data_IF_535146029124
#
_entry.id   IF_535146029124
#
_cell.length_a   1.000
_cell.length_b   1.000
_cell.length_c   1.000
_cell.angle_alpha   90.00
_cell.angle_beta   90.00
_cell.angle_gamma   90.00
#
_symmetry.space_group_name_H-M   'P 1'
#
loop_
_entity.id
_entity.type
_entity.pdbx_description
1 polymer ?
#
# COMPACT_ATOMS: atom_id res chain seq x y z
N UNK A 1 -11.97 3.05 22.26
CA UNK A 1 -12.02 4.60 22.34
C UNK A 1 -10.80 4.81 21.73
N UNK A 2 -10.96 5.66 20.33
CA UNK A 2 -10.14 6.28 19.62
C UNK A 2 -10.54 8.07 20.37
N UNK A 3 -9.67 8.78 20.90
CA UNK A 3 -9.13 9.72 21.39
C UNK A 3 -8.06 10.50 20.40
N UNK A 4 -8.43 11.78 19.54
CA UNK A 4 -7.93 12.30 18.57
C UNK A 4 -8.15 13.51 18.26
N UNK A 5 -7.10 14.45 19.06
CA UNK A 5 -7.11 15.64 19.53
C UNK A 5 -6.64 16.91 17.91
N UNK A 6 -7.58 16.60 17.31
CA UNK A 6 -7.64 17.70 16.36
C UNK A 6 -7.61 19.45 17.02
N UNK A 7 -6.33 20.48 16.45
CA UNK A 7 -6.78 21.65 16.20
C UNK A 7 -6.27 22.29 14.88
N UNK A 8 -7.99 21.95 14.42
CA UNK A 8 -8.38 22.47 13.28
C UNK A 8 -9.14 24.13 13.19
N UNK A 9 -9.06 25.03 12.83
CA UNK A 9 -9.77 26.37 12.51
C UNK A 9 -10.90 25.47 11.36
N UNK A 10 -12.05 25.57 11.84
CA UNK A 10 -13.01 25.38 10.93
C UNK A 10 -13.07 26.74 10.34
N UNK A 11 -12.95 26.74 9.20
CA UNK A 11 -13.95 27.93 7.96
C UNK A 11 -14.58 26.98 7.41
N UNK A 12 -15.90 27.15 7.99
CA UNK A 12 -16.80 27.00 7.40
C UNK A 12 -17.49 27.68 6.27
N UNK A 13 -17.06 26.79 4.64
CA UNK A 13 -17.71 27.62 3.73
C UNK A 13 -17.90 26.30 2.74
N UNK A 14 -19.06 25.55 2.09
CA UNK A 14 -19.34 24.62 1.78
C UNK A 14 -19.35 25.21 0.41
N UNK A 15 -18.27 25.07 -0.24
CA UNK A 15 -17.74 25.21 -1.99
C UNK A 15 -17.60 23.99 -2.03
N UNK A 16 -18.17 23.36 -3.22
CA UNK A 16 -17.91 22.27 -3.69
C UNK A 16 -16.37 22.33 -3.98
N UNK A 17 -15.67 21.88 -3.62
CA UNK A 17 -14.23 21.91 -3.74
C UNK A 17 -13.82 21.16 -5.16
N UNK A 18 -13.43 21.21 -6.68
CA UNK A 18 -13.16 20.71 -7.69
C UNK A 18 -12.44 19.80 -7.75
N UNK A 19 -12.61 18.56 -7.92
CA UNK A 19 -11.02 17.97 -7.31
C UNK A 19 -10.69 18.03 -8.77
N UNK A 20 -9.10 18.64 -8.74
CA UNK A 20 -8.55 18.72 -9.89
C UNK A 20 -7.10 17.09 -9.81
N UNK A 21 -7.18 16.47 -10.80
CA UNK A 21 -6.51 15.21 -11.29
C UNK A 21 -5.46 15.50 -11.88
N UNK A 22 -4.32 14.53 -11.62
CA UNK A 22 -3.25 14.75 -12.83
C UNK A 22 -2.77 13.35 -13.65
N UNK A 23 -4.03 12.76 -14.34
CA UNK A 23 -4.23 11.72 -14.75
C UNK A 23 -3.58 11.52 -16.10
N UNK A 24 -3.30 12.57 -16.72
CA UNK A 24 -3.75 12.53 -18.28
C UNK A 24 -1.74 13.65 -18.25
N UNK A 25 -1.00 13.52 -17.35
CA UNK A 25 0.36 14.49 -16.22
C UNK A 25 0.29 15.90 -16.96
N UNK A 26 -1.45 16.51 -16.79
CA UNK A 26 -1.80 17.73 -17.02
C UNK A 26 -2.97 17.42 -15.59
N UNK A 27 -2.75 18.89 -14.92
CA UNK A 27 -3.86 19.65 -14.07
C UNK A 27 -4.65 19.87 -14.67
N UNK A 28 -6.14 18.86 -14.56
CA UNK A 28 -7.94 19.18 -14.89
C UNK A 28 -8.86 18.60 -14.03
N UNK A 29 -9.77 19.13 -14.30
CA UNK A 29 -10.68 18.70 -13.19
C UNK A 29 -11.21 17.26 -13.54
N UNK A 30 -11.63 16.45 -12.50
CA UNK A 30 -11.84 14.97 -12.87
C UNK A 30 -13.17 15.09 -13.96
N UNK A 31 -13.79 15.88 -13.72
CA UNK A 31 -15.32 15.51 -14.61
C UNK A 31 -14.65 15.91 -16.03
N UNK A 32 -13.91 16.15 -15.87
CA UNK A 32 -13.29 16.60 -17.71
C UNK A 32 -12.14 15.68 -18.12
N UNK A 33 -11.66 15.05 -17.40
CA UNK A 33 -11.07 13.99 -18.18
C UNK A 33 -11.73 12.79 -18.34
N UNK A 34 -11.58 12.12 -19.43
CA UNK A 34 -12.43 11.38 -20.75
C UNK A 34 -11.70 9.46 -20.30
N UNK A 35 -10.97 9.09 -19.06
CA UNK A 35 -10.98 8.13 -18.65
C UNK A 35 -11.65 8.13 -17.33
N UNK A 36 -12.17 6.22 -17.03
CA UNK A 36 -12.11 6.37 -15.24
C UNK A 36 -10.95 6.35 -14.26
N UNK A 37 -11.21 7.37 -13.47
CA UNK A 37 -10.56 7.78 -12.40
C UNK A 37 -11.33 8.29 -11.02
N UNK A 38 -10.57 7.50 -10.40
CA UNK A 38 -11.18 7.85 -9.07
C UNK A 38 -9.41 8.31 -8.10
N UNK A 39 -10.28 9.16 -7.19
CA UNK A 39 -9.47 10.16 -6.67
C UNK A 39 -10.08 9.94 -4.82
N UNK A 40 -8.97 9.88 -4.10
CA UNK A 40 -9.15 10.09 -2.53
C UNK A 40 -8.19 11.54 -2.08
N UNK A 41 -8.67 12.47 -1.85
CA UNK A 41 -8.34 13.81 -1.70
C UNK A 41 -7.69 13.86 -0.30
N UNK A 42 -6.89 15.00 0.16
CA UNK A 42 -6.08 14.75 1.66
C UNK A 42 -7.03 14.83 2.30
N UNK A 43 -8.37 15.55 2.79
CA UNK A 43 -9.54 15.65 3.44
C UNK A 43 -10.49 13.82 3.83
N UNK A 44 -10.31 12.82 2.33
CA UNK A 44 -11.19 12.18 2.60
C UNK A 44 -9.72 11.10 3.24
N UNK A 45 -8.81 11.20 2.63
CA UNK A 45 -7.84 10.54 3.83
C UNK A 45 -7.27 11.25 5.36
N UNK A 46 -7.57 12.08 5.71
CA UNK A 46 -7.48 12.30 7.35
C UNK A 46 -8.63 12.26 7.52
N UNK A 47 -9.90 12.32 7.33
CA UNK A 47 -11.50 12.30 7.81
C UNK A 47 -11.58 10.63 8.08
N UNK A 48 -10.84 9.70 7.09
CA UNK A 48 -11.36 7.94 7.67
C UNK A 48 -9.66 7.70 8.10
N UNK A 49 -9.02 8.31 8.45
CA UNK A 49 -7.65 7.95 9.27
C UNK A 49 -6.80 7.29 8.08
N UNK A 50 -6.65 6.88 6.83
CA UNK A 50 -6.23 6.01 5.96
C UNK A 50 -4.47 6.57 5.85
N UNK A 51 -3.75 5.75 5.90
CA UNK A 51 -2.28 5.98 6.71
C UNK A 51 -1.26 5.05 5.69
N UNK A 52 -2.21 3.61 6.03
CA UNK A 52 -1.31 2.49 5.34
C UNK A 52 -2.17 1.54 3.86
N UNK A 53 -1.35 0.84 3.18
CA UNK A 53 -1.83 0.51 1.69
C UNK A 53 -3.48 -0.44 2.05
N UNK A 54 -3.59 -1.06 2.46
CA UNK A 54 -4.25 -1.65 2.85
C UNK A 54 -5.49 -0.78 3.21
N UNK A 55 -5.28 0.80 3.79
CA UNK A 55 -6.50 1.91 4.04
C UNK A 55 -7.03 2.25 2.93
N UNK A 56 -6.21 2.90 2.27
CA UNK A 56 -6.24 3.48 1.09
C UNK A 56 -7.03 2.53 -0.37
N UNK A 57 -6.40 1.32 -0.28
CA UNK A 57 -7.27 0.59 -1.37
C UNK A 57 -8.38 0.00 -1.34
N UNK A 58 -8.82 0.15 0.34
CA UNK A 58 -10.28 -0.24 0.65
C UNK A 58 -11.10 0.85 0.09
N UNK A 59 -11.04 1.88 -0.04
CA UNK A 59 -11.71 3.14 -0.23
C UNK A 59 -11.63 3.70 -1.55
N UNK A 60 -10.83 2.43 -2.44
CA UNK A 60 -10.84 3.14 -4.02
C UNK A 60 -11.63 1.95 -4.84
N UNK A 61 -13.09 2.41 -5.46
CA UNK A 61 -13.67 1.47 -6.12
C UNK A 61 -13.00 0.90 -7.09
N UNK A 62 -13.50 -0.39 -6.92
CA UNK A 62 -12.95 -1.95 -7.99
C UNK A 62 -11.70 -1.93 -7.64
N UNK A 63 -11.15 -1.38 -6.74
CA UNK A 63 -9.29 -1.98 -6.30
C UNK A 63 -9.57 -2.92 -5.35
N UNK A 64 -8.58 -3.87 -5.54
CA UNK A 64 -8.62 -4.65 -4.30
C UNK A 64 -7.31 -5.42 -4.17
N UNK A 65 -6.47 -5.49 -2.90
CA UNK A 65 -5.21 -6.04 -2.84
C UNK A 65 -5.76 -7.45 -2.44
N UNK A 66 -4.25 -8.43 -2.50
CA UNK A 66 -4.21 -9.21 -2.30
C UNK A 66 -2.60 -9.99 -1.88
N UNK A 67 -2.43 -10.57 -1.13
CA UNK A 67 -0.95 -11.16 -0.50
C UNK A 67 -0.61 -11.89 0.64
N UNK A 68 0.66 -11.70 1.40
CA UNK A 68 0.55 -12.40 2.37
C UNK A 68 0.87 -11.83 3.88
N UNK A 69 0.55 -10.58 3.70
CA UNK A 69 1.49 -9.47 4.62
C UNK A 69 1.76 -7.62 4.29
N UNK A 70 2.36 -7.32 5.28
CA UNK A 70 3.06 -6.19 4.45
C UNK A 70 4.78 -5.74 3.79
N UNK A 71 4.29 -5.07 2.64
CA UNK A 71 5.77 -5.67 1.72
C UNK A 71 4.98 -6.54 0.29
N UNK A 72 4.37 -7.55 0.64
CA UNK A 72 3.91 -8.37 -0.04
C UNK A 72 2.78 -8.49 -0.79
N UNK A 73 2.01 -7.03 -1.17
CA UNK A 73 0.93 -7.11 -1.89
C UNK A 73 0.78 -6.94 -3.42
N UNK A 74 -0.25 -7.16 -3.69
CA UNK A 74 -0.13 -7.17 -5.20
C UNK A 74 -1.64 -6.47 -5.31
N UNK A 75 -1.47 -5.23 -6.70
CA UNK A 75 -3.00 -4.53 -6.69
C UNK A 75 -3.67 -5.16 -7.46
N UNK A 76 -4.92 -5.27 -7.39
CA UNK A 76 -5.83 -6.07 -8.26
C UNK A 76 -7.11 -4.82 -8.94
N UNK A 77 -7.35 -4.18 -10.31
CA UNK A 77 -8.20 -3.08 -10.45
C UNK A 77 -8.90 -3.94 -11.63
N UNK A 78 -10.36 -3.78 -10.90
CA UNK A 78 -11.20 -4.60 -11.61
C UNK A 78 -11.27 -5.94 -12.03
N UNK A 79 -10.43 -6.70 -10.61
CA UNK A 79 -10.18 -8.53 -11.15
C UNK A 79 -8.56 -8.79 -11.58
N UNK A 80 -8.35 -7.53 -12.11
CA UNK A 80 -7.21 -8.18 -13.35
C UNK A 80 -5.86 -7.79 -12.32
N UNK A 81 -4.95 -9.16 -12.23
CA UNK A 81 -3.84 -9.45 -12.04
C UNK A 81 -3.05 -10.15 -12.49
N UNK A 82 -1.63 -10.00 -12.92
CA UNK A 82 -0.48 -11.26 -13.73
C UNK A 82 0.02 -11.82 -12.98
N UNK A 83 0.18 -11.72 -11.36
CA UNK A 83 1.10 -12.39 -10.49
C UNK A 83 0.20 -12.76 -9.36
N UNK A 84 0.69 -13.88 -8.70
CA UNK A 84 0.39 -14.02 -7.22
C UNK A 84 1.85 -13.92 -6.55
N UNK A 85 1.86 -13.56 -5.10
CA UNK A 85 2.98 -13.22 -4.48
C UNK A 85 3.86 -14.26 -4.74
N UNK A 86 2.98 -15.34 -3.64
CA UNK A 86 3.57 -16.66 -3.99
C UNK A 86 4.55 -17.52 -5.27
N UNK A 87 4.21 -16.89 -6.17
CA UNK A 87 5.23 -17.29 -7.06
C UNK A 87 6.88 -16.79 -7.32
N UNK A 88 6.80 -15.22 -6.15
CA UNK A 88 7.88 -14.87 -6.64
C UNK A 88 8.94 -16.05 -5.43
N UNK A 89 8.70 -16.68 -4.55
CA UNK A 89 9.25 -17.36 -3.37
C UNK A 89 9.91 -18.42 -3.43
N UNK A 90 9.25 -19.03 -5.01
CA UNK A 90 10.21 -20.32 -5.74
C UNK A 90 11.38 -19.60 -6.67
N UNK A 91 12.50 -18.72 -6.30
CA UNK A 91 13.73 -18.33 -7.20
C UNK A 91 13.49 -17.80 -8.42
N UNK A 92 12.08 -17.62 -8.44
CA UNK A 92 11.41 -16.91 -10.15
C UNK A 92 11.55 -15.93 -10.23
N UNK A 93 11.78 -14.98 -10.72
CA UNK A 93 12.08 -13.64 -10.61
C UNK A 93 10.49 -13.09 -10.73
N UNK A 94 9.34 -13.40 -10.76
CA UNK A 94 7.97 -13.14 -10.94
C UNK A 94 7.68 -12.23 -12.22
N UNK A 95 6.45 -12.48 -12.75
CA UNK A 95 6.27 -11.21 -13.90
C UNK A 95 6.02 -10.08 -13.61
N UNK A 96 6.16 -9.05 -14.08
CA UNK A 96 6.27 -7.32 -13.72
C UNK A 96 4.36 -7.31 -13.08
N UNK A 97 3.75 -6.57 -12.51
CA UNK A 97 2.53 -6.00 -11.77
C UNK A 97 1.83 -5.52 -13.06
N UNK A 98 0.32 -6.09 -13.04
CA UNK A 98 -0.39 -5.34 -14.05
C UNK A 98 -0.82 -3.93 -13.79
N UNK A 99 -0.46 -3.49 -12.71
CA UNK A 99 -0.78 -2.23 -12.06
C UNK A 99 0.52 -1.19 -11.75
N UNK A 100 0.51 -0.51 -12.33
CA UNK A 100 1.58 0.78 -12.36
C UNK A 100 1.05 0.94 -10.92
N UNK A 101 2.20 1.39 -9.90
CA UNK A 101 2.26 2.46 -8.85
C UNK A 101 3.33 3.35 -8.51
N UNK A 102 2.77 4.34 -8.22
CA UNK A 102 3.54 5.65 -8.32
C UNK A 102 3.96 6.47 -7.12
N UNK A 103 4.75 6.73 -6.84
CA UNK A 103 4.80 7.98 -5.93
C UNK A 103 5.64 9.65 -6.51
N UNK A 104 4.75 10.09 -6.72
CA UNK A 104 4.87 11.33 -7.25
C UNK A 104 4.69 10.97 -8.85
N UNK A 105 6.22 11.30 -9.62
CA UNK A 105 6.43 10.86 -10.86
C UNK A 105 7.24 9.70 -10.84
N UNK A 106 7.92 9.29 -9.56
CA UNK A 106 8.65 8.19 -9.62
C UNK A 106 8.15 6.81 -9.91
N UNK A 107 8.31 5.53 -11.04
CA UNK A 107 7.40 4.53 -10.58
C UNK A 107 8.16 4.00 -9.32
N UNK A 108 7.46 3.06 -8.82
CA UNK A 108 7.42 2.43 -7.61
C UNK A 108 7.15 0.70 -8.32
N UNK A 109 7.73 0.26 -9.69
CA UNK A 109 7.16 -1.12 -9.84
C UNK A 109 8.37 -2.11 -9.19
N UNK A 110 8.15 -3.00 -8.87
CA UNK A 110 8.79 -4.31 -8.62
C UNK A 110 8.31 -5.62 -9.06
N UNK A 111 9.50 -6.58 -9.62
CA UNK A 111 9.22 -7.66 -10.05
C UNK A 111 8.14 -8.66 -8.95
N UNK A 112 7.29 -8.94 -9.07
CA UNK A 112 6.22 -9.73 -8.41
C UNK A 112 5.41 -9.18 -7.17
N UNK A 113 5.57 -7.98 -7.19
CA UNK A 113 4.71 -7.27 -5.88
C UNK A 113 4.60 -5.94 -6.72
N UNK A 114 3.79 -4.90 -5.75
CA UNK A 114 3.38 -3.50 -5.50
C UNK A 114 4.24 -2.93 -4.04
N UNK A 115 4.78 -1.75 -4.10
CA UNK A 115 5.69 -1.56 -2.77
C UNK A 115 4.10 -0.89 -1.49
N UNK A 116 4.24 -1.58 -0.49
CA UNK A 116 3.93 -0.54 0.85
C UNK A 116 3.81 0.51 0.43
N UNK A 117 3.39 2.05 0.30
CA UNK A 117 4.01 3.15 0.78
C UNK A 117 2.82 3.37 1.75
N UNK A 118 3.58 4.13 2.93
CA UNK A 118 2.83 4.71 3.67
C UNK A 118 2.31 5.83 3.53
N UNK A 119 1.24 6.41 3.75
CA UNK A 119 0.40 7.69 2.82
C UNK A 119 0.66 9.64 3.74
N UNK A 120 1.98 9.58 4.36
CA UNK A 120 2.06 10.75 4.99
C UNK A 120 2.32 11.94 4.15
N UNK A 121 1.41 13.00 4.41
CA UNK A 121 1.05 14.74 3.48
C UNK A 121 0.93 13.91 2.75
N UNK A 122 -0.14 13.63 2.08
CA UNK A 122 -0.49 13.47 0.59
C UNK A 122 -1.75 14.84 0.68
N UNK A 123 -1.11 15.41 -0.92
CA UNK A 123 -2.49 15.83 -1.63
C UNK A 123 -3.54 15.29 -2.30
N UNK A 124 -3.45 13.73 -2.72
CA UNK A 124 -4.21 13.00 -3.09
C UNK A 124 -3.87 11.62 -3.34
N UNK A 125 -4.63 10.77 -3.77
CA UNK A 125 -4.65 9.49 -4.06
C UNK A 125 -5.29 9.35 -5.23
N UNK A 126 -4.98 8.80 -6.92
CA UNK A 126 -5.75 8.64 -8.13
C UNK A 126 -5.38 7.29 -8.30
N UNK A 127 -6.42 6.57 -9.35
CA UNK A 127 -6.38 5.66 -9.64
C UNK A 127 -7.24 5.74 -11.09
N UNK A 128 -6.14 5.56 -12.26
CA UNK A 128 -6.43 5.40 -13.38
C UNK A 128 -7.11 3.93 -13.88
N UNK A 129 -8.08 3.68 -13.74
CA UNK A 129 -8.36 2.07 -14.27
C UNK A 129 -8.42 2.12 -15.99
N UNK A 130 -7.83 0.67 -16.45
CA UNK A 130 -7.85 0.19 -17.27
C UNK A 130 -6.74 0.58 -18.54
N UNK A 131 -6.36 0.13 -19.28
CA UNK A 131 -4.73 0.46 -20.33
C UNK A 131 -3.97 1.95 -19.69
N UNK A 132 -3.13 1.90 -19.66
CA UNK A 132 -2.71 3.13 -19.52
C UNK A 132 -1.23 2.90 -19.95
N UNK A 133 -0.55 2.19 -20.58
CA UNK A 133 0.48 1.87 -20.80
C UNK A 133 1.24 2.67 -21.74
N UNK A 134 0.88 3.94 -22.81
CA UNK A 134 1.13 5.08 -23.31
C UNK A 134 1.72 6.33 -22.40
N UNK A 135 1.34 6.35 -20.91
CA UNK A 135 1.76 7.26 -20.38
C UNK A 135 2.46 7.10 -19.50
N UNK A 136 2.00 5.98 -18.70
CA UNK A 136 2.78 5.59 -17.64
C UNK A 136 3.79 4.18 -18.05
N UNK A 137 4.07 3.78 -19.05
CA UNK A 137 4.90 2.80 -19.57
C UNK A 137 4.41 1.04 -19.16
N UNK A 138 5.55 0.42 -18.69
CA UNK A 138 5.04 -0.95 -18.32
C UNK A 138 4.09 -1.36 -16.82
N UNK A 139 3.79 -2.23 -16.88
CA UNK A 139 2.97 -2.75 -15.43
C UNK A 139 1.91 -1.87 -15.64
N UNK A 140 1.49 -0.96 -16.73
CA UNK A 140 -0.09 -0.28 -16.37
C UNK A 140 -0.97 -1.11 -17.79
N UNK A 141 -1.32 -2.46 -17.33
CA UNK A 141 -2.31 -3.08 -18.11
C UNK A 141 -3.60 -2.73 -17.46
N UNK A 142 -3.74 -3.20 -16.13
CA UNK A 142 -4.99 -2.97 -15.80
C UNK A 142 -5.33 -1.59 -15.30
N UNK A 143 -4.07 -0.78 -15.16
CA UNK A 143 -4.46 0.77 -14.56
C UNK A 143 -2.95 0.83 -13.53
N UNK A 144 -3.42 2.46 -13.28
CA UNK A 144 -2.33 2.54 -12.15
C UNK A 144 -2.92 3.44 -11.27
N UNK A 145 -2.41 2.88 -9.95
CA UNK A 145 -1.92 3.98 -8.65
C UNK A 145 -1.13 4.78 -8.58
N UNK A 146 -1.46 6.01 -8.21
CA UNK A 146 -0.78 7.33 -7.95
C UNK A 146 -0.72 7.63 -6.85
N UNK A 147 0.19 8.10 -5.51
CA UNK A 147 0.41 8.88 -4.62
C UNK A 147 0.96 10.13 -5.20
N UNK A 148 -0.04 11.49 -4.32
CA UNK A 148 0.72 12.63 -4.98
C UNK A 148 0.75 13.17 -3.55
N UNK A 149 2.06 13.79 -3.47
CA UNK A 149 2.97 14.24 -1.84
C UNK A 149 2.44 16.38 -2.08
N UNK A 150 1.63 16.38 -1.14
CA UNK A 150 1.83 17.70 -1.37
C UNK A 150 3.46 18.42 -1.29
N UNK A 151 3.32 19.60 -2.09
CA UNK A 151 4.40 19.93 -2.06
C UNK A 151 4.70 21.52 -1.41
N UNK A 152 6.23 21.48 -1.21
CA UNK A 152 6.50 23.11 -0.66
C UNK A 152 5.63 24.26 -1.12
N UNK A 153 5.12 25.03 -0.50
CA UNK A 153 4.33 26.52 -0.40
C UNK A 153 5.23 27.56 0.19
N UNK A 154 5.41 28.18 -1.20
CA UNK A 154 6.17 29.67 -0.99
C UNK A 154 5.26 30.66 -0.33
N UNK A 155 6.29 31.27 0.56
CA UNK A 155 6.11 32.45 1.76
C UNK A 155 4.96 32.04 2.55
N UNK A 156 4.07 30.67 3.00
CA UNK A 156 3.84 30.08 3.88
C UNK A 156 4.60 29.44 5.10
N UNK A 157 4.39 29.56 6.19
CA UNK A 157 4.78 28.98 7.09
C UNK A 157 3.68 28.27 7.54
N UNK A 158 3.85 26.87 7.89
CA UNK A 158 2.72 25.49 8.38
C UNK A 158 3.28 24.65 8.95
N UNK A 159 3.08 23.79 10.40
CA UNK A 159 3.35 22.77 10.38
C UNK A 159 2.37 22.27 11.32
N UNK A 160 2.37 20.99 11.45
CA UNK A 160 1.25 20.06 12.10
C UNK A 160 2.42 18.89 12.70
N UNK A 161 2.01 18.54 13.55
CA UNK A 161 2.18 17.20 14.72
C UNK A 161 0.72 16.65 14.96
N UNK A 162 0.63 15.11 14.72
CA UNK A 162 -0.03 14.31 14.90
C UNK A 162 0.47 13.18 16.14
N UNK A 163 -0.43 12.82 16.65
CA UNK A 163 0.37 11.48 17.55
C UNK A 163 -1.14 10.87 18.00
N UNK A 164 -0.95 9.73 18.15
CA UNK A 164 -2.14 8.66 17.98
C UNK A 164 -1.57 7.66 18.88
N UNK A 165 -2.56 6.98 20.36
CA UNK A 165 -2.28 5.75 20.47
C UNK A 165 -3.44 4.95 20.54
N UNK A 166 -2.89 3.60 19.84
CA UNK A 166 -3.97 2.30 19.20
C UNK A 166 -4.10 1.37 20.60
N UNK A 167 -4.90 0.99 20.77
CA UNK A 167 -5.24 -0.36 22.13
C UNK A 167 -6.13 -1.24 20.74
N UNK A 168 -5.28 -2.57 20.37
CA UNK A 168 -6.21 -3.59 20.34
C UNK A 168 -6.49 -4.92 21.03
N UNK A 169 -7.70 -5.53 21.52
CA UNK A 169 -7.91 -5.73 22.84
C UNK A 169 -7.89 -7.56 21.94
N UNK A 170 -6.78 -8.01 23.32
CA UNK A 170 -5.97 -9.54 22.81
C UNK A 170 -4.89 -9.01 22.48
N UNK A 171 -4.55 -8.08 22.26
CA UNK A 171 -3.10 -7.59 20.86
C UNK A 171 -1.96 -6.09 21.98
N UNK A 172 -0.85 -5.88 21.27
CA UNK A 172 -0.31 -5.04 21.58
C UNK A 172 -0.40 -3.85 21.47
N UNK A 173 -0.13 -2.75 22.14
CA UNK A 173 -0.73 -1.83 21.71
C UNK A 173 0.48 -0.84 20.69
N UNK A 174 -0.69 0.12 19.69
CA UNK A 174 0.05 0.30 18.70
C UNK A 174 0.66 2.09 19.07
N UNK A 175 1.06 3.07 18.20
CA UNK A 175 0.95 4.87 18.23
C UNK A 175 1.75 4.91 16.91
N UNK A 176 1.60 5.96 16.94
CA UNK A 176 1.65 7.07 15.57
C UNK A 176 2.18 8.46 15.93
N UNK A 177 3.42 8.93 15.53
CA UNK A 177 3.72 10.12 15.37
C UNK A 177 3.88 10.41 14.45
N UNK A 178 3.17 11.69 13.72
CA UNK A 178 3.87 12.39 12.57
C UNK A 178 3.84 13.80 12.61
N UNK A 179 4.74 14.26 11.53
CA UNK A 179 5.39 15.76 12.12
C UNK A 179 5.59 16.48 10.42
N UNK A 180 5.20 17.29 10.12
CA UNK A 180 5.00 18.06 9.24
C UNK A 180 5.50 19.64 9.01
N UNK A 181 6.87 20.06 8.40
CA UNK A 181 6.45 21.33 8.51
C UNK A 181 6.83 21.94 7.00
N UNK A 182 6.44 23.44 6.58
CA UNK A 182 6.64 23.85 5.09
C UNK A 182 7.22 25.30 5.62
N UNK A 183 8.04 25.57 5.64
CA UNK A 183 9.27 26.39 5.94
C UNK A 183 9.79 27.55 4.36
N UNK A 184 9.49 28.70 4.10
CA UNK A 184 9.79 29.18 3.59
C UNK A 184 10.98 29.69 3.50
N UNK A 185 11.67 30.14 2.44
CA UNK A 185 13.24 30.04 2.54
C UNK A 185 13.24 31.18 1.60
N UNK A 186 12.73 32.10 1.34
CA UNK A 186 12.76 33.23 0.80
C UNK A 186 11.12 33.75 -0.37
N UNK A 187 11.38 34.63 -0.75
CA UNK A 187 10.15 35.04 -1.75
C UNK A 187 9.94 34.09 -2.92
N UNK A 188 10.86 33.27 -3.18
CA UNK A 188 11.01 32.09 -4.33
C UNK A 188 11.79 30.86 -4.18
N UNK A 189 11.47 30.45 -2.78
CA UNK A 189 11.89 29.22 -2.02
C UNK A 189 10.92 28.58 -0.84
N UNK A 190 11.16 27.50 -0.70
CA UNK A 190 10.28 26.56 0.36
C UNK A 190 10.72 25.48 0.26
N UNK A 191 10.92 24.77 1.45
CA UNK A 191 11.38 22.96 2.32
C UNK A 191 9.87 23.19 2.79
N UNK A 192 9.69 21.80 2.41
CA UNK A 192 8.73 20.98 3.02
C UNK A 192 9.18 19.81 3.71
N UNK A 193 8.99 19.51 4.29
CA UNK A 193 9.68 18.17 5.63
C UNK A 193 8.67 17.04 5.97
N UNK A 194 8.67 16.31 6.52
CA UNK A 194 7.46 15.21 6.92
C UNK A 194 8.85 13.94 7.49
N UNK A 195 8.45 13.70 8.42
CA UNK A 195 8.37 12.59 9.51
C UNK A 195 7.62 11.71 9.69
N UNK A 196 7.90 10.36 9.93
CA UNK A 196 6.57 9.76 10.61
C UNK A 196 7.07 8.46 11.06
N UNK A 197 6.54 8.07 12.25
CA UNK A 197 6.80 6.54 12.96
C UNK A 197 5.21 6.02 13.44
N UNK A 198 4.99 5.15 12.40
CA UNK A 198 4.02 4.60 13.24
C UNK A 198 4.05 2.86 13.09
N UNK A 199 3.92 2.62 14.64
CA UNK A 199 3.96 1.44 14.90
C UNK A 199 2.54 0.72 15.12
N UNK A 200 1.88 -0.53 14.90
CA UNK A 200 1.15 -1.21 14.78
C UNK A 200 1.31 -2.17 15.75
N UNK A 201 0.51 -2.91 17.05
CA UNK A 201 0.62 -3.99 17.87
C UNK A 201 0.30 -5.15 17.04
N UNK A 202 0.90 -6.07 17.30
CA UNK A 202 0.80 -7.11 16.79
C UNK A 202 -0.83 -7.95 17.90
N UNK A 203 -1.23 -8.63 17.50
CA UNK A 203 -2.56 -9.49 17.63
C UNK A 203 -2.98 -11.29 17.35
N UNK A 204 -2.06 -11.71 16.86
CA UNK A 204 -1.80 -12.97 16.23
C UNK A 204 -0.92 -13.68 17.07
N UNK A 205 -1.47 -14.65 17.89
CA UNK A 205 -0.29 -15.23 18.59
C UNK A 205 0.46 -16.60 17.86
N UNK A 206 1.81 -16.79 17.89
CA UNK A 206 2.05 -17.92 17.30
C UNK A 206 2.12 -19.13 18.58
N UNK A 207 1.75 -19.88 18.26
CA UNK A 207 1.30 -21.06 19.20
C UNK A 207 1.68 -22.49 18.81
N UNK A 208 2.65 -23.94 19.42
CA UNK A 208 3.15 -24.87 18.94
C UNK A 208 1.91 -25.45 18.83
N UNK A 209 2.10 -26.42 17.86
CA UNK A 209 0.95 -27.47 17.30
C UNK A 209 1.62 -28.33 16.43
N UNK A 210 0.60 -29.29 16.46
CA UNK A 210 0.85 -30.27 15.65
C UNK A 210 -0.64 -30.80 15.12
N UNK A 211 -0.47 -30.83 13.67
CA UNK A 211 -1.62 -32.02 13.25
C UNK A 211 -0.90 -33.10 12.47
N UNK A 212 -2.20 -34.15 11.94
CA UNK A 212 -1.65 -34.71 11.16
C UNK A 212 -1.26 -34.57 9.53
N UNK A 213 -0.44 -35.13 8.80
CA UNK A 213 -0.84 -35.09 7.40
C UNK A 213 -1.57 -34.51 6.59
N UNK A 214 -2.30 -35.49 7.61
CA UNK A 214 -3.97 -35.61 6.34
C UNK A 214 -5.15 -34.50 6.34
N UNK A 215 -4.61 -33.56 7.49
CA UNK A 215 -5.42 -32.76 7.70
C UNK A 215 -4.34 -31.37 7.25
N UNK A 216 -3.73 -31.53 6.72
CA UNK A 216 -2.75 -30.40 5.67
C UNK A 216 -3.97 -30.37 4.49
N UNK A 217 -3.24 -28.76 4.26
CA UNK A 217 -4.18 -28.33 3.01
C UNK A 217 -3.28 -28.80 1.66
N UNK A 218 -2.02 -29.15 1.98
CA UNK A 218 -1.33 -29.71 0.99
C UNK A 218 -1.55 -31.10 1.00
N UNK A 219 -2.34 -32.12 1.71
CA UNK A 219 -3.03 -33.31 1.60
C UNK A 219 -3.63 -33.57 0.33
N UNK A 220 -3.43 -34.32 -0.84
CA UNK A 220 -4.83 -35.41 -2.06
C UNK A 220 -4.55 -36.51 -1.25
N UNK A 221 -6.15 -36.48 -1.32
CA UNK A 221 -6.35 -38.41 -1.73
C UNK A 221 -6.09 -38.84 -2.99
N UNK A 222 -6.10 -40.20 -2.56
CA UNK A 222 -5.99 -41.00 -3.73
C UNK A 222 -6.57 -40.68 -5.43
N UNK A 223 -6.43 -41.14 -6.39
CA UNK A 223 -7.11 -40.67 -7.53
C UNK A 223 -7.67 -39.18 -7.75
N UNK A 224 -7.52 -38.17 -6.86
CA UNK A 224 -6.83 -36.76 -7.22
C UNK A 224 -6.86 -36.65 -8.33
N UNK A 225 -7.36 -35.60 -9.22
CA UNK A 225 -6.68 -35.28 -10.73
C UNK A 225 -6.40 -34.01 -10.97
N UNK A 226 -5.93 -33.71 -11.41
CA UNK A 226 -5.65 -31.99 -11.63
C UNK A 226 -6.61 -30.80 -12.82
N UNK A 227 -6.54 -30.06 -12.57
CA UNK A 227 -7.66 -29.37 -13.66
C UNK A 227 -7.29 -29.43 -14.72
N UNK A 228 -6.28 -30.14 -15.76
CA UNK A 228 -5.96 -30.54 -16.93
C UNK A 228 -6.56 -31.97 -17.33
N UNK A 229 -6.96 -32.73 -16.30
CA UNK A 229 -7.84 -34.16 -16.14
C UNK A 229 -6.23 -35.37 -15.60
N UNK A 230 -5.26 -35.16 -15.97
CA UNK A 230 -4.14 -35.73 -15.38
C UNK A 230 -3.90 -36.33 -14.17
N UNK A 231 -3.83 -37.04 -13.48
CA UNK A 231 -3.66 -37.65 -12.04
C UNK A 231 -2.41 -37.06 -11.07
N UNK A 232 -2.52 -36.79 -10.25
CA UNK A 232 -1.70 -35.77 -9.27
C UNK A 232 -0.33 -37.50 -8.80
N UNK A 233 0.56 -37.31 -9.22
CA UNK A 233 1.54 -37.83 -9.07
C UNK A 233 2.28 -38.32 -7.78
N UNK A 234 2.32 -39.52 -7.45
CA UNK A 234 2.96 -40.04 -6.18
C UNK A 234 4.58 -39.35 -5.28
N UNK A 235 4.63 -39.09 -6.76
CA UNK A 235 6.08 -39.58 -7.21
C UNK A 235 7.01 -38.58 -6.74
N UNK A 236 6.58 -37.02 -6.98
CA UNK A 236 6.59 -35.64 -6.46
C UNK A 236 6.49 -35.03 -5.27
N UNK A 237 7.70 -34.69 -4.45
CA UNK A 237 8.11 -34.55 -3.04
C UNK A 237 6.75 -33.64 -2.57
N UNK A 238 6.33 -34.11 -1.65
CA UNK A 238 5.28 -33.44 -0.39
C UNK A 238 4.42 -34.49 -0.57
N UNK A 239 3.31 -34.03 0.21
CA UNK A 239 1.65 -34.79 0.30
C UNK A 239 0.98 -35.09 -1.09
N UNK A 240 1.73 -35.83 -1.80
CA UNK A 240 0.80 -36.30 -3.42
C UNK A 240 -0.46 -37.04 -2.84
N UNK A 241 -0.93 -37.43 -4.28
CA UNK A 241 -2.25 -38.61 -3.92
C UNK A 241 -1.62 -40.00 -4.51
N UNK A 242 -2.25 -40.59 -3.18
CA UNK A 242 -1.76 -42.12 -2.64
C UNK A 242 -0.58 -42.34 -2.34
N UNK A 243 -0.30 -41.07 -0.85
CA UNK A 243 0.96 -41.17 -0.22
C UNK A 243 0.10 -41.65 0.74
N UNK A 244 0.94 -42.72 1.63
CA UNK A 244 0.31 -43.08 2.61
C UNK A 244 0.92 -42.17 4.07
N UNK A 245 0.17 -41.46 4.52
CA UNK A 245 0.88 -40.40 5.60
C UNK A 245 0.19 -40.84 7.00
N UNK A 246 -0.47 -42.12 7.09
CA UNK A 246 -0.63 -43.22 8.70
C UNK A 246 0.98 -42.75 9.48
N UNK A 247 0.54 -42.72 10.62
CA UNK A 247 1.63 -41.74 11.51
C UNK A 247 2.13 -40.67 11.16
N UNK A 248 2.15 -40.11 10.06
CA UNK A 248 3.47 -38.29 9.70
C UNK A 248 2.63 -37.44 10.34
N UNK A 249 2.94 -36.38 11.48
CA UNK A 249 2.45 -35.45 11.95
C UNK A 249 3.32 -34.37 11.61
N UNK A 250 2.73 -33.10 10.78
CA UNK A 250 3.56 -31.81 10.82
C UNK A 250 3.79 -31.24 12.08
N UNK A 251 4.62 -30.67 12.75
CA UNK A 251 4.73 -29.81 13.76
C UNK A 251 5.39 -28.51 12.91
N UNK A 252 5.28 -27.96 14.61
CA UNK A 252 5.78 -26.42 14.13
C UNK A 252 6.89 -26.03 15.51
N UNK A 253 7.09 -27.53 16.19
CA UNK A 253 7.37 -26.88 17.20
C UNK A 253 8.96 -26.61 17.02
N UNK A 254 9.85 -26.14 16.28
CA UNK A 254 10.95 -25.55 15.48
C UNK A 254 10.48 -23.86 15.56
N UNK A 255 9.31 -23.14 15.74
CA UNK A 255 8.34 -22.16 16.21
C UNK A 255 8.99 -21.78 17.37
N UNK A 256 9.11 -20.48 17.31
CA UNK A 256 9.27 -19.79 18.89
C UNK A 256 7.58 -19.50 18.87
N UNK A 257 7.14 -19.90 20.57
CA UNK A 257 5.82 -19.25 20.53
C UNK A 257 6.48 -17.62 20.93
N UNK A 258 4.95 -16.96 20.41
CA UNK A 258 5.56 -15.71 20.70
C UNK A 258 3.93 -15.03 20.40
N UNK A 259 3.57 -14.38 21.74
CA UNK A 259 2.56 -13.61 21.75
C UNK A 259 2.61 -12.32 20.63
N UNK A 260 1.19 -11.93 20.19
CA UNK A 260 1.38 -10.58 19.46
C UNK A 260 2.02 -10.63 18.35
N UNK A 261 2.72 -12.01 17.54
CA UNK A 261 3.92 -12.13 16.66
C UNK A 261 4.04 -11.42 15.17
N UNK A 262 2.95 -10.52 14.48
CA UNK A 262 2.42 -9.32 13.75
C UNK A 262 2.80 -8.32 14.19
N UNK A 263 3.41 -7.36 14.94
CA UNK A 263 3.48 -6.62 15.01
C UNK A 263 4.05 -5.74 13.50
N UNK A 264 3.71 -4.46 12.86
CA UNK A 264 4.19 -3.61 12.02
C UNK A 264 4.69 -2.34 11.95
N UNK A 265 6.03 -2.02 11.68
CA UNK A 265 6.35 -0.23 11.88
C UNK A 265 6.40 -0.01 10.37
N UNK A 266 5.85 1.30 10.24
CA UNK A 266 6.08 2.25 9.31
C UNK A 266 6.67 3.13 10.15
N UNK A 267 8.20 3.68 8.99
CA UNK A 267 8.90 4.78 9.70
C UNK A 267 9.62 5.25 8.80
N UNK A 268 9.42 6.82 8.44
CA UNK A 268 10.53 7.18 7.42
C UNK A 268 10.65 9.18 7.25
N UNK A 269 10.79 9.32 6.50
CA UNK A 269 11.11 11.04 6.24
C UNK A 269 11.22 11.59 4.74
N UNK A 270 10.49 12.65 4.25
CA UNK A 270 10.61 13.43 3.35
C UNK A 270 10.80 14.56 3.54
N UNK A 271 11.87 15.00 2.55
CA UNK A 271 12.68 16.62 2.53
C UNK A 271 12.07 17.04 1.09
N UNK A 272 11.25 17.83 1.04
CA UNK A 272 11.01 18.87 -0.59
C UNK A 272 12.10 20.22 -0.71
N UNK A 273 12.58 20.37 -2.00
CA UNK A 273 12.96 21.86 -1.71
C UNK A 273 12.44 22.26 -3.54
N UNK A 274 11.65 23.83 -3.32
CA UNK A 274 10.80 23.75 -4.43
C UNK A 274 11.83 25.57 -4.40
N UNK A 275 11.87 25.57 -5.79
CA UNK A 275 12.57 27.01 -6.20
C UNK A 275 11.95 27.58 -7.52
N UNK A 276 11.63 28.54 -7.51
CA UNK A 276 11.01 29.49 -8.49
C UNK A 276 11.96 30.22 -9.30
N UNK A 277 12.92 29.29 -10.48
CA UNK A 277 13.80 30.19 -11.09
C UNK A 277 13.36 31.64 -11.69
N UNK A 278 12.18 31.05 -12.37
CA UNK A 278 11.51 32.59 -12.81
C UNK A 278 9.86 32.54 -13.24
N UNK A 279 9.46 33.33 -13.70
CA UNK A 279 8.06 32.81 -14.08
C UNK A 279 7.50 31.82 -15.05
N UNK A 280 8.65 31.79 -15.72
CA UNK A 280 8.53 30.19 -16.77
C UNK A 280 9.39 28.66 -16.27
N UNK A 281 10.21 29.05 -15.20
CA UNK A 281 10.92 27.81 -14.81
C UNK A 281 10.76 28.17 -13.05
N UNK A 282 10.61 26.51 -13.04
CA UNK A 282 10.60 25.93 -11.48
C UNK A 282 11.41 25.17 -11.61
N UNK A 283 11.60 24.54 -10.44
CA UNK A 283 12.52 23.13 -9.83
C UNK A 283 12.03 22.68 -8.79
N UNK A 284 11.99 21.85 -8.42
CA UNK A 284 11.56 20.49 -7.24
C UNK A 284 12.73 19.46 -7.27
N UNK A 285 12.94 19.27 -6.09
CA UNK A 285 13.86 18.61 -5.35
C UNK A 285 13.47 17.95 -4.17
N UNK A 286 13.10 16.42 -4.39
CA UNK A 286 13.10 15.55 -3.46
C UNK A 286 13.74 14.40 -2.49
N UNK A 287 13.77 14.24 -1.69
CA UNK A 287 14.28 12.73 -1.38
C UNK A 287 13.24 12.54 0.01
N UNK A 288 13.35 10.61 -0.16
CA UNK A 288 12.54 10.32 0.71
C UNK A 288 13.23 8.68 1.12
#
# INVERSE_FOLDING_TARGET
>A
LNTSIYTGVLNGQDTVEEIVVTARKKSESLQDVPLSVSALRESDLEEKGVNVFEDYLLQLPGVTAGGSGPGQSTIYIRGLASTTPNLTTAGVAGLAPNVSFYLDEQPLAQPGRNLDVYAADMARIEVLSGPQGTLFGASSQAGVVRMITNKPVMGESLSSIEVESRFTSGGDEGSKLEYMTNVPLGERSALRFVAYRDRRGGYIDQVAGTLNASQSARFRAAGTVRANGLPVSSSRGGFQAGADLSGVTLTNAVAIEKENANPVTYEGFRASVAHEINDNWNALATVA
#
